data_IF_206335297942
#
_entry.id   IF_206335297942
#
_cell.length_a   1.000
_cell.length_b   1.000
_cell.length_c   1.000
_cell.angle_alpha   90.00
_cell.angle_beta   90.00
_cell.angle_gamma   90.00
#
_symmetry.space_group_name_H-M   'P 1'
#
loop_
_entity.id
_entity.type
_entity.pdbx_description
1 polymer ?
#
# COMPACT_ATOMS: atom_id res chain seq x y z
N UNK A 1 5.28 -9.93 31.62
CA UNK A 1 3.99 -9.53 31.85
C UNK A 1 3.46 -8.08 31.29
N UNK A 2 4.06 -6.77 30.53
CA UNK A 2 3.55 -5.76 29.86
C UNK A 2 3.65 -6.40 28.80
N UNK A 3 4.17 -7.01 27.77
CA UNK A 3 3.28 -7.73 26.65
C UNK A 3 1.87 -8.26 26.50
N UNK A 4 1.76 -9.32 27.48
CA UNK A 4 0.29 -9.71 27.68
C UNK A 4 -0.55 -8.43 27.74
N UNK A 5 -0.86 -7.78 29.19
CA UNK A 5 -1.07 -6.01 29.08
C UNK A 5 -1.49 -5.65 28.05
N UNK A 6 -0.50 -5.44 26.71
CA UNK A 6 -0.70 -4.55 25.58
C UNK A 6 -1.47 -5.55 24.82
N UNK A 7 -1.29 -6.96 24.28
CA UNK A 7 -2.38 -7.87 23.41
C UNK A 7 -3.73 -7.73 23.63
N UNK A 8 -3.83 -7.86 25.09
CA UNK A 8 -5.26 -7.75 25.80
C UNK A 8 -5.93 -6.61 25.76
N UNK A 9 -5.18 -5.86 25.62
CA UNK A 9 -5.95 -4.09 25.08
C UNK A 9 -6.08 -3.94 23.65
N UNK A 10 -5.61 -4.00 22.93
CA UNK A 10 -5.67 -4.19 21.59
C UNK A 10 -7.20 -5.48 21.24
N UNK A 11 -6.81 -6.55 21.78
CA UNK A 11 -7.92 -7.32 21.10
C UNK A 11 -9.46 -7.27 21.90
N UNK A 12 -9.43 -6.08 22.68
CA UNK A 12 -10.83 -5.90 23.39
C UNK A 12 -10.92 -4.22 23.09
N UNK A 13 -10.43 -3.75 22.11
CA UNK A 13 -10.43 -2.06 21.97
C UNK A 13 -12.22 -1.84 21.50
N UNK A 14 -12.57 -0.77 21.45
CA UNK A 14 -14.08 -0.05 21.01
C UNK A 14 -13.60 -0.02 19.27
N UNK A 15 -14.53 -0.63 18.64
CA UNK A 15 -14.73 -0.34 17.39
C UNK A 15 -14.06 0.97 16.73
N UNK A 16 -14.90 2.13 17.13
CA UNK A 16 -14.91 3.63 17.41
C UNK A 16 -13.07 3.85 17.26
N UNK A 17 -12.29 3.42 18.40
CA UNK A 17 -11.37 3.74 18.18
C UNK A 17 -10.19 3.21 17.20
N UNK A 18 -10.57 2.33 16.39
CA UNK A 18 -9.96 2.14 15.32
C UNK A 18 -10.26 3.11 13.96
N UNK A 19 -11.15 4.14 14.33
CA UNK A 19 -11.36 4.91 13.26
C UNK A 19 -10.54 6.05 13.09
N UNK A 20 -9.89 6.50 11.88
CA UNK A 20 -8.76 7.59 12.04
C UNK A 20 -9.56 9.03 13.05
N UNK A 21 -9.25 9.82 13.71
CA UNK A 21 -9.38 11.07 14.12
C UNK A 21 -8.71 12.16 13.81
N UNK A 22 -8.94 13.38 13.92
CA UNK A 22 -8.18 14.26 13.62
C UNK A 22 -7.18 14.41 15.17
N UNK A 23 -6.54 14.64 16.08
CA UNK A 23 -6.17 14.87 17.42
C UNK A 23 -5.22 16.45 17.14
N UNK A 24 -5.13 16.70 15.60
CA UNK A 24 -4.45 18.24 16.23
C UNK A 24 -4.75 18.80 14.72
N UNK A 25 -4.32 20.21 14.39
CA UNK A 25 -4.88 20.38 12.46
C UNK A 25 -4.30 19.72 11.63
N UNK A 26 -2.52 18.88 11.98
CA UNK A 26 -1.61 18.36 11.31
C UNK A 26 -1.60 16.92 11.00
N UNK A 27 -1.94 16.23 12.75
CA UNK A 27 -1.96 14.85 13.20
C UNK A 27 -3.63 13.79 13.07
N UNK A 28 -3.25 13.20 12.54
CA UNK A 28 -4.14 12.11 12.68
C UNK A 28 -3.65 10.77 13.34
N UNK A 29 -5.13 10.24 14.37
CA UNK A 29 -4.29 8.92 14.67
C UNK A 29 -5.61 8.32 14.28
N UNK A 30 -4.96 6.80 15.17
CA UNK A 30 -6.17 5.53 15.18
C UNK A 30 -5.60 4.52 16.42
N UNK A 31 -5.90 3.56 17.00
CA UNK A 31 -5.80 3.00 17.83
C UNK A 31 -4.83 1.72 16.03
N UNK A 32 -3.90 1.03 16.75
CA UNK A 32 -3.62 -0.46 15.48
C UNK A 32 -4.90 -1.30 15.87
N UNK A 33 -5.35 -2.06 14.90
CA UNK A 33 -6.03 -3.82 15.23
C UNK A 33 -5.15 -4.49 15.74
N UNK A 34 -5.53 -5.75 15.93
CA UNK A 34 -5.35 -6.79 16.60
C UNK A 34 -4.23 -7.46 15.54
N UNK A 35 -4.47 -7.65 14.10
CA UNK A 35 -3.30 -8.35 13.24
C UNK A 35 -2.02 -7.52 12.67
N UNK A 36 -2.44 -5.90 12.57
CA UNK A 36 -1.21 -4.96 12.83
C UNK A 36 -0.09 -4.76 14.34
N UNK A 37 -1.14 -5.44 15.23
CA UNK A 37 -0.16 -5.59 16.85
C UNK A 37 0.37 -6.63 16.70
N UNK A 38 -0.11 -8.05 16.24
CA UNK A 38 0.47 -9.01 15.76
C UNK A 38 1.73 -8.91 14.70
N UNK A 39 1.78 -8.21 14.04
CA UNK A 39 2.91 -8.08 12.53
C UNK A 39 3.83 -7.16 13.36
N UNK A 40 3.55 -5.92 14.14
CA UNK A 40 4.39 -5.22 15.03
C UNK A 40 5.09 -6.23 15.98
N UNK A 41 4.70 -7.17 16.68
CA UNK A 41 5.37 -7.64 17.43
C UNK A 41 6.25 -8.80 17.01
N UNK A 42 5.61 -9.36 15.77
CA UNK A 42 6.36 -10.72 15.92
C UNK A 42 7.87 -10.34 14.56
N UNK A 43 7.01 -8.96 13.79
CA UNK A 43 8.44 -8.30 13.04
C UNK A 43 9.61 -7.75 13.38
N UNK A 44 9.09 -7.57 14.61
CA UNK A 44 10.07 -6.64 15.87
C UNK A 44 11.00 -7.30 16.79
N UNK A 45 10.36 -8.29 17.26
CA UNK A 45 11.10 -8.96 18.39
C UNK A 45 12.46 -10.03 18.04
N UNK A 46 13.34 -10.17 19.10
CA UNK A 46 14.71 -10.85 18.59
C UNK A 46 15.01 -10.35 17.35
N UNK A 47 15.47 -9.55 17.07
CA UNK A 47 15.71 -9.28 15.61
C UNK A 47 17.18 -7.92 15.63
N UNK A 48 18.06 -8.36 15.39
CA UNK A 48 19.29 -7.58 15.29
C UNK A 48 19.14 -6.19 14.40
N UNK A 49 19.65 -4.97 15.69
CA UNK A 49 18.85 -3.88 15.15
C UNK A 49 19.18 -3.69 13.67
N UNK A 50 18.53 -2.82 13.06
CA UNK A 50 18.28 -2.31 11.93
C UNK A 50 17.51 -3.48 10.98
N UNK A 51 17.26 -4.79 11.22
CA UNK A 51 16.94 -5.58 10.80
C UNK A 51 15.27 -5.63 11.26
N UNK A 52 14.16 -6.41 10.27
CA UNK A 52 12.87 -6.71 10.58
C UNK A 52 12.53 -7.83 10.11
N UNK A 53 11.67 -8.79 10.74
CA UNK A 53 10.89 -10.22 9.97
C UNK A 53 9.50 -9.37 9.32
N UNK A 54 9.09 -10.06 8.66
CA UNK A 54 8.21 -9.87 7.70
C UNK A 54 7.52 -9.11 6.83
N UNK A 55 8.42 -7.94 6.55
CA UNK A 55 8.64 -7.22 5.65
C UNK A 55 8.09 -7.81 4.02
N UNK A 56 6.96 -7.11 3.83
CA UNK A 56 6.89 -7.37 2.41
C UNK A 56 7.61 -6.97 1.03
N UNK A 57 8.03 -7.47 -0.08
CA UNK A 57 8.94 -7.12 -0.56
C UNK A 57 7.89 -7.38 -2.05
N UNK A 58 7.38 -6.80 -3.05
CA UNK A 58 7.23 -6.89 -4.46
C UNK A 58 8.35 -5.95 -5.61
N UNK A 59 8.87 -6.71 -6.40
CA UNK A 59 9.87 -6.47 -7.35
C UNK A 59 9.32 -6.29 -8.51
N UNK A 60 8.78 -5.26 -9.32
CA UNK A 60 8.49 -4.84 -10.84
C UNK A 60 9.60 -5.19 -11.71
N UNK A 61 9.90 -5.45 -12.87
CA UNK A 61 10.96 -5.09 -13.91
C UNK A 61 10.44 -4.74 -15.19
N UNK A 62 10.18 -3.33 -15.60
CA UNK A 62 9.60 -3.11 -16.61
C UNK A 62 10.48 -3.28 -17.57
N UNK A 63 9.97 -3.41 -18.96
CA UNK A 63 10.32 -3.58 -20.09
C UNK A 63 9.85 -2.32 -21.14
N UNK A 64 10.48 -1.26 -20.78
CA UNK A 64 10.28 -0.07 -21.68
C UNK A 64 10.74 -0.35 -22.53
N UNK A 65 9.72 -0.44 -24.34
CA UNK A 65 10.70 -0.52 -25.45
C UNK A 65 11.22 0.77 -26.32
N UNK A 66 10.98 1.37 -27.04
CA UNK A 66 11.93 2.10 -28.04
C UNK A 66 11.27 3.55 -27.03
N UNK A 67 10.42 3.74 -26.07
CA UNK A 67 9.98 4.90 -25.62
C UNK A 67 10.81 5.68 -24.74
N UNK A 68 10.23 6.53 -24.14
CA UNK A 68 10.85 7.37 -23.20
C UNK A 68 10.81 6.63 -21.74
N UNK A 69 12.13 6.38 -21.42
CA UNK A 69 12.45 5.40 -20.29
C UNK A 69 12.19 6.68 -19.20
N UNK A 70 11.67 5.70 -18.11
CA UNK A 70 11.22 6.58 -16.67
C UNK A 70 12.71 7.36 -16.13
N UNK A 71 12.84 8.35 -15.71
CA UNK A 71 13.56 8.87 -15.53
C UNK A 71 13.14 8.75 -13.65
N UNK A 72 14.93 8.94 -12.81
CA UNK A 72 14.61 8.94 -11.45
C UNK A 72 12.97 9.90 -11.06
N UNK A 73 13.91 11.27 -11.87
CA UNK A 73 12.83 12.86 -11.07
C UNK A 73 11.58 12.22 -11.47
N UNK A 74 11.46 11.55 -12.70
CA UNK A 74 9.23 11.02 -12.69
C UNK A 74 8.97 9.87 -12.00
N UNK A 75 10.32 9.29 -11.92
CA UNK A 75 9.80 7.59 -10.27
C UNK A 75 9.70 8.72 -9.44
N UNK A 76 10.28 9.70 -8.69
CA UNK A 76 10.00 10.46 -7.08
C UNK A 76 8.97 11.27 -7.59
N UNK A 77 8.21 11.83 -8.55
CA UNK A 77 7.33 12.57 -8.44
C UNK A 77 5.89 11.87 -8.63
N UNK A 78 6.12 10.28 -9.24
CA UNK A 78 5.12 9.56 -8.86
C UNK A 78 4.98 8.68 -7.69
N UNK A 79 5.94 8.69 -6.92
CA UNK A 79 5.61 8.28 -5.60
C UNK A 79 4.95 9.20 -4.40
N UNK A 80 5.55 11.11 -5.01
CA UNK A 80 4.90 11.97 -4.43
C UNK A 80 3.69 11.90 -4.51
N UNK A 81 2.71 11.33 -6.00
CA UNK A 81 1.64 11.64 -6.51
C UNK A 81 0.69 10.44 -5.94
N UNK A 82 1.07 9.52 -5.48
CA UNK A 82 0.75 8.08 -5.10
C UNK A 82 0.70 8.52 -3.55
N UNK A 83 1.44 8.86 -2.76
CA UNK A 83 1.31 9.42 -1.31
C UNK A 83 0.74 10.28 -0.96
N UNK A 84 -0.13 10.93 -2.24
CA UNK A 84 -1.11 12.56 -2.08
C UNK A 84 -2.79 11.31 -1.89
N UNK A 85 -2.55 10.24 -3.06
CA UNK A 85 -4.04 9.29 -3.32
C UNK A 85 -3.68 8.58 -2.05
N UNK A 86 -2.76 8.35 -1.60
CA UNK A 86 -2.82 7.17 -0.30
C UNK A 86 -2.05 7.91 0.93
N UNK A 87 -2.28 8.63 1.71
CA UNK A 87 -1.48 9.20 3.09
C UNK A 87 -1.16 8.19 3.80
N UNK A 88 -2.00 7.22 4.07
CA UNK A 88 -1.62 6.14 5.11
C UNK A 88 -0.12 5.42 4.94
N UNK A 89 0.12 5.67 3.62
CA UNK A 89 1.48 4.94 3.44
C UNK A 89 3.25 5.92 4.24
N UNK A 90 2.42 7.45 4.57
CA UNK A 90 3.34 7.85 5.17
C UNK A 90 3.38 7.90 6.88
N UNK A 91 2.07 6.96 7.36
CA UNK A 91 1.82 6.80 8.85
C UNK A 91 3.03 5.84 9.34
N UNK A 92 3.08 6.50 10.54
CA UNK A 92 4.01 5.23 11.44
C UNK A 92 3.47 4.76 12.39
N UNK A 93 4.26 3.47 13.25
CA UNK A 93 3.43 3.24 14.60
C UNK A 93 4.07 3.81 15.46
N UNK A 94 3.84 4.19 16.34
CA UNK A 94 3.90 5.13 17.90
C UNK A 94 3.20 4.25 19.47
N UNK A 95 4.13 3.56 20.00
CA UNK A 95 3.14 2.74 20.57
C UNK A 95 2.01 1.81 20.41
N UNK A 96 0.71 1.74 20.69
CA UNK A 96 -0.35 1.26 20.05
C UNK A 96 -1.19 2.04 19.21
N UNK A 97 -0.55 3.01 18.31
CA UNK A 97 -1.36 4.33 17.66
C UNK A 97 -0.59 3.76 15.98
N UNK A 98 -1.69 4.19 15.21
CA UNK A 98 -1.37 4.50 13.64
C UNK A 98 -1.19 5.58 13.77
N UNK A 99 -0.09 6.29 13.38
CA UNK A 99 -0.33 8.33 13.44
C UNK A 99 0.14 8.68 12.41
N UNK A 100 -0.34 9.44 11.78
CA UNK A 100 -0.29 10.19 10.22
C UNK A 100 -0.32 11.77 10.79
N UNK A 101 1.10 12.39 10.11
CA UNK A 101 1.25 13.49 10.09
C UNK A 101 1.18 14.05 8.34
N UNK A 102 0.35 15.15 8.50
CA UNK A 102 0.38 16.32 7.65
C UNK A 102 1.48 16.59 6.93
N UNK A 103 2.49 16.66 6.33
CA UNK A 103 2.86 17.09 5.93
C UNK A 103 3.61 18.82 4.74
N UNK A 104 4.16 19.47 5.33
CA UNK A 104 4.73 20.88 4.69
C UNK A 104 5.73 20.15 3.94
N UNK A 105 6.17 21.18 2.95
CA UNK A 105 6.79 20.77 1.63
C UNK A 105 8.41 20.84 1.78
N UNK A 106 9.12 20.80 3.37
CA UNK A 106 10.11 20.17 3.55
C UNK A 106 10.08 18.93 4.04
N UNK A 107 8.99 18.69 5.04
CA UNK A 107 8.80 17.26 5.14
C UNK A 107 8.44 16.36 4.67
N UNK A 108 7.71 16.68 3.15
CA UNK A 108 7.44 15.86 2.15
C UNK A 108 8.89 16.00 1.60
N UNK A 109 9.82 16.60 1.60
CA UNK A 109 11.03 15.92 0.78
C UNK A 109 11.96 15.39 1.32
N UNK A 110 12.26 15.68 2.84
CA UNK A 110 12.90 14.47 3.71
C UNK A 110 12.06 13.07 3.78
N UNK A 111 10.97 12.95 3.95
CA UNK A 111 10.16 11.82 3.26
C UNK A 111 10.09 10.84 2.39
N UNK A 112 10.35 11.94 1.05
CA UNK A 112 10.72 11.19 -0.19
C UNK A 112 12.44 11.04 -0.22
N UNK A 113 12.95 11.26 0.39
CA UNK A 113 14.44 10.95 0.79
C UNK A 113 14.94 9.81 1.56
N UNK A 114 13.94 10.07 2.30
CA UNK A 114 13.76 8.54 2.87
C UNK A 114 13.18 7.37 2.50
N UNK A 115 12.25 7.47 1.79
CA UNK A 115 11.16 6.63 1.21
C UNK A 115 11.44 6.17 -0.27
N UNK A 116 12.57 7.05 -1.07
CA UNK A 116 12.41 6.29 -2.55
C UNK A 116 13.80 6.30 -2.35
N UNK A 117 14.48 4.92 -2.66
CA UNK A 117 16.10 5.04 -2.91
C UNK A 117 16.63 4.46 -4.56
N UNK A 118 17.22 5.29 -4.76
CA UNK A 118 18.15 4.63 -5.93
C UNK A 118 19.08 3.87 -5.68
N UNK A 119 19.56 2.83 -6.17
CA UNK A 119 20.71 1.38 -6.35
C UNK A 119 21.42 1.79 -7.42
N UNK A 120 22.53 2.36 -7.30
CA UNK A 120 23.51 2.27 -8.07
C UNK A 120 24.37 1.00 -8.35
N UNK A 121 24.67 0.83 -9.74
CA UNK A 121 26.05 -0.12 -9.59
C UNK A 121 25.43 -1.71 -9.31
N UNK A 122 24.41 -1.89 -9.07
CA UNK A 122 23.61 -3.44 -9.15
C UNK A 122 22.70 -3.67 -10.53
N UNK A 123 22.36 -4.78 -11.47
CA UNK A 123 21.49 -4.86 -12.10
C UNK A 123 20.20 -5.83 -11.84
N UNK A 124 19.71 -6.21 -10.79
CA UNK A 124 18.76 -6.47 -9.81
C UNK A 124 18.33 -6.31 -8.36
N UNK A 125 16.75 -6.35 -8.36
CA UNK A 125 16.87 -6.30 -6.58
C UNK A 125 17.19 -7.39 -5.98
N UNK A 126 17.55 -8.13 -6.16
CA UNK A 126 17.36 -9.38 -5.07
C UNK A 126 17.35 -9.30 -3.77
N UNK A 127 16.87 -9.82 -3.28
CA UNK A 127 16.85 -9.76 -1.81
C UNK A 127 18.29 -10.00 -1.44
N UNK A 128 19.34 -10.40 -1.30
CA UNK A 128 20.56 -9.75 -1.26
C UNK A 128 21.01 -8.16 -1.45
N UNK A 129 20.33 -7.84 -2.51
CA UNK A 129 20.95 -6.41 -3.03
C UNK A 129 19.87 -5.52 -1.59
N UNK A 130 18.91 -6.20 -1.20
CA UNK A 130 17.67 -5.11 -0.46
C UNK A 130 18.20 -5.39 1.21
N UNK A 131 18.79 -6.70 1.32
CA UNK A 131 19.13 -6.67 2.54
C UNK A 131 20.41 -6.10 3.02
N UNK A 132 20.76 -5.09 2.11
CA UNK A 132 21.63 -3.96 2.64
C UNK A 132 21.72 -2.35 2.94
N UNK A 133 19.99 -2.68 2.76
CA UNK A 133 19.70 -1.62 3.21
C UNK A 133 18.63 -1.69 4.74
N UNK A 134 18.59 -0.94 5.61
CA UNK A 134 18.11 -0.88 6.84
C UNK A 134 16.70 -1.30 6.62
N UNK A 135 15.91 -2.00 7.38
CA UNK A 135 14.35 -1.56 7.20
C UNK A 135 14.03 -0.84 8.32
N UNK A 136 13.29 -0.22 7.31
CA UNK A 136 12.21 1.02 7.34
C UNK A 136 10.95 0.85 7.85
N UNK A 137 10.65 1.65 9.07
CA UNK A 137 8.88 1.56 9.29
C UNK A 137 7.94 1.81 8.45
N UNK A 138 8.39 2.40 7.35
CA UNK A 138 7.26 2.25 6.01
C UNK A 138 8.02 2.29 4.97
N UNK A 139 6.67 1.98 4.00
CA UNK A 139 6.92 1.51 2.71
C UNK A 139 8.16 2.41 2.16
N UNK A 140 9.05 1.49 1.54
CA UNK A 140 10.13 2.36 0.74
C UNK A 140 10.12 1.63 -0.41
N UNK A 141 10.15 2.45 -1.73
CA UNK A 141 10.94 2.53 -2.57
C UNK A 141 12.10 2.23 -3.23
N UNK A 142 12.24 1.23 -4.06
CA UNK A 142 14.01 1.09 -4.21
C UNK A 142 13.79 0.95 -5.73
N UNK A 143 14.89 1.91 -6.33
CA UNK A 143 14.90 2.00 -7.56
C UNK A 143 16.06 1.80 -8.45
N UNK A 144 15.66 0.78 -9.68
CA UNK A 144 17.48 0.67 -10.37
C UNK A 144 16.82 1.14 -11.97
N UNK A 145 17.85 2.29 -11.99
CA UNK A 145 17.63 3.47 -12.80
C UNK A 145 17.85 2.45 -14.12
N UNK A 146 19.42 2.25 -14.23
CA UNK A 146 19.38 1.72 -15.58
C UNK A 146 18.97 0.46 -16.34
N UNK A 147 18.18 -0.84 -15.33
CA UNK A 147 17.04 -2.00 -15.30
C UNK A 147 15.70 -1.32 -15.15
N UNK A 148 15.21 -0.39 -15.23
CA UNK A 148 14.11 0.02 -14.89
C UNK A 148 13.28 -0.68 -14.16
N UNK A 149 13.74 -1.19 -13.24
CA UNK A 149 13.45 -2.32 -11.83
C UNK A 149 12.96 -1.18 -10.74
N UNK A 150 11.66 -1.79 -10.14
CA UNK A 150 11.72 -1.00 -8.94
C UNK A 150 11.12 -2.45 -7.76
N UNK A 151 11.27 -1.98 -6.64
CA UNK A 151 10.96 -2.81 -5.88
C UNK A 151 10.56 -2.04 -4.45
N UNK A 152 9.19 -2.50 -4.04
CA UNK A 152 8.28 -2.00 -3.34
C UNK A 152 8.46 -3.07 -2.19
N UNK A 153 9.51 -2.32 -0.90
CA UNK A 153 9.44 -3.18 0.36
C UNK A 153 8.66 -2.39 1.52
N UNK A 154 7.87 -3.04 2.36
CA UNK A 154 7.00 -2.59 3.16
C UNK A 154 6.74 -3.66 4.74
N UNK A 155 7.00 -2.56 5.81
CA UNK A 155 6.59 -3.53 6.98
C UNK A 155 4.87 -3.84 6.45
N UNK A 156 4.40 -5.65 7.36
CA UNK A 156 3.47 -6.47 6.56
C UNK A 156 2.14 -5.32 7.89
N UNK A 157 2.54 -4.57 8.71
CA UNK A 157 1.89 -4.29 10.06
C UNK A 157 1.00 -3.02 8.96
N UNK A 158 2.00 -2.22 7.96
CA UNK A 158 1.00 -1.19 6.70
C UNK A 158 0.17 -1.57 6.14
N UNK A 159 0.44 -2.56 5.23
CA UNK A 159 -0.55 -3.27 4.34
C UNK A 159 -0.11 -4.73 4.20
N UNK A 160 -1.30 -5.60 4.01
CA UNK A 160 -1.37 -6.84 3.44
C UNK A 160 -0.62 -7.03 1.82
N UNK A 161 -0.34 -8.20 1.52
CA UNK A 161 -0.06 -8.90 0.08
C UNK A 161 -0.50 -8.44 -0.76
N UNK A 162 -2.13 -7.84 -1.00
CA UNK A 162 -2.97 -7.31 -2.08
C UNK A 162 -3.23 -5.76 -2.45
N UNK A 163 -2.64 -4.66 -0.67
CA UNK A 163 -2.11 -3.65 -0.75
C UNK A 163 -1.33 -3.47 -0.91
N UNK A 164 -0.16 -4.27 -1.39
CA UNK A 164 1.52 -3.73 -2.01
C UNK A 164 1.12 -4.42 -3.48
N UNK A 165 0.35 -4.96 -3.82
CA UNK A 165 -0.09 -5.42 -5.81
C UNK A 165 -0.37 -3.85 -5.99
N UNK A 166 -1.55 -3.55 -4.98
CA UNK A 166 -3.01 -2.56 -5.71
C UNK A 166 -1.89 -1.59 -5.47
N UNK A 167 -0.93 -0.96 -4.75
CA UNK A 167 -0.43 0.56 -4.40
C UNK A 167 1.20 0.42 -5.81
N UNK A 168 1.55 -1.18 -5.18
CA UNK A 168 2.55 -0.74 -6.92
C UNK A 168 2.02 -0.63 -8.56
N UNK A 169 0.76 -0.78 -8.59
CA UNK A 169 -0.02 -0.96 -9.92
C UNK A 169 -0.41 0.49 -9.62
N UNK A 170 -0.85 0.89 -8.71
CA UNK A 170 -1.22 2.22 -8.79
C UNK A 170 -0.01 3.55 -9.32
N UNK A 171 0.85 2.99 -8.36
CA UNK A 171 2.60 3.84 -8.74
C UNK A 171 2.73 3.50 -10.53
N UNK A 172 2.49 2.56 -10.52
CA UNK A 172 3.05 2.35 -12.57
C UNK A 172 2.24 2.83 -13.12
N UNK A 173 0.71 3.24 -12.75
CA UNK A 173 0.58 4.20 -13.51
C UNK A 173 0.10 5.36 -13.66
N UNK A 174 0.45 6.15 -11.98
CA UNK A 174 1.02 7.27 -12.17
C UNK A 174 2.22 7.87 -13.12
N UNK A 175 3.38 6.51 -13.01
CA UNK A 175 4.38 6.57 -13.50
C UNK A 175 4.26 7.34 -15.07
N UNK A 176 3.39 6.43 -15.42
CA UNK A 176 2.75 6.18 -16.93
C UNK A 176 2.32 7.72 -17.28
N UNK A 177 1.44 8.30 -16.74
CA UNK A 177 0.63 9.62 -16.73
C UNK A 177 1.54 10.67 -16.80
N UNK A 178 2.40 10.79 -15.56
CA UNK A 178 4.17 11.30 -15.70
C UNK A 178 4.85 11.73 -16.62
N UNK A 179 5.11 10.33 -16.98
CA UNK A 179 6.01 10.04 -18.16
C UNK A 179 5.42 10.42 -19.69
N UNK A 180 4.18 10.40 -19.76
CA UNK A 180 3.51 11.35 -20.59
C UNK A 180 3.21 12.24 -20.67
N UNK A 181 3.38 13.29 -19.53
CA UNK A 181 3.14 15.00 -19.19
C UNK A 181 2.07 14.89 -19.51
N UNK A 182 1.20 13.67 -18.91
CA UNK A 182 -0.38 14.19 -18.83
C UNK A 182 -0.74 15.39 -17.43
N UNK A 183 -1.28 16.34 -17.19
CA UNK A 183 -1.96 17.27 -16.29
C UNK A 183 -1.96 16.47 -14.82
N UNK A 184 -1.01 16.59 -13.81
CA UNK A 184 -1.73 16.14 -12.87
C UNK A 184 -3.01 17.22 -12.11
N UNK A 185 -4.29 15.90 -11.99
CA UNK A 185 -5.06 16.60 -11.56
C UNK A 185 -4.53 16.89 -9.72
N UNK A 186 -4.84 18.52 -9.26
CA UNK A 186 -4.26 18.69 -7.78
C UNK A 186 -5.06 17.60 -6.88
N UNK A 187 -4.42 17.04 -6.60
CA UNK A 187 -4.95 15.96 -5.42
C UNK A 187 -4.58 16.31 -4.45
N UNK A 188 -5.73 17.30 -3.80
CA UNK A 188 -5.34 17.88 -2.13
C UNK A 188 -5.46 16.58 -0.91
N UNK A 189 -4.91 16.53 -0.33
CA UNK A 189 -4.75 15.15 0.12
C UNK A 189 -5.89 15.49 1.50
N UNK A 190 -6.89 14.71 1.45
CA UNK A 190 -8.13 14.85 2.16
C UNK A 190 -8.15 13.63 3.00
N UNK A 191 -8.53 13.79 4.85
CA UNK A 191 -8.27 12.90 6.06
C UNK A 191 -9.14 11.67 5.30
N UNK A 192 -10.13 11.72 4.17
CA UNK A 192 -10.93 10.48 3.85
C UNK A 192 -10.19 9.27 3.54
N UNK A 193 -8.95 9.76 2.93
CA UNK A 193 -7.87 9.27 2.25
C UNK A 193 -6.78 8.31 2.87
N UNK A 194 -7.20 8.33 4.15
CA UNK A 194 -6.14 7.49 5.20
C UNK A 194 -7.28 6.33 5.22
N UNK A 195 -6.41 4.92 4.50
CA UNK A 195 -6.80 3.87 4.54
C UNK A 195 -7.33 3.30 5.89
N UNK A 196 -8.93 2.64 6.55
CA UNK A 196 -9.36 2.30 7.54
C UNK A 196 -8.52 0.63 8.18
N UNK A 197 -8.33 0.05 8.75
CA UNK A 197 -7.79 -0.56 9.23
C UNK A 197 -8.38 -2.08 8.67
N UNK A 198 -7.72 -3.42 8.81
CA UNK A 198 -8.41 -4.52 8.25
C UNK A 198 -9.65 -5.24 8.77
N UNK A 199 -10.05 -5.06 10.22
CA UNK A 199 -10.75 -5.07 11.11
C UNK A 199 -12.24 -4.32 10.68
N UNK A 200 -12.05 -2.72 10.15
CA UNK A 200 -12.72 -1.97 9.73
C UNK A 200 -13.42 -2.47 8.14
N UNK A 201 -12.25 -2.37 7.56
CA UNK A 201 -12.66 -3.03 5.89
C UNK A 201 -13.25 -4.13 6.01
N UNK A 202 -13.20 -5.41 6.87
CA UNK A 202 -13.83 -6.29 6.94
C UNK A 202 -15.21 -6.52 6.90
N UNK A 203 -15.94 -5.06 7.43
CA UNK A 203 -17.09 -5.45 7.99
C UNK A 203 -18.31 -5.43 6.89
N UNK A 204 -19.19 -6.63 6.96
CA UNK A 204 -20.12 -6.45 5.96
C UNK A 204 -21.12 -5.41 5.83
N UNK A 205 -20.34 -4.52 4.66
CA UNK A 205 -21.87 -3.91 4.11
C UNK A 205 -23.01 -4.76 4.61
N UNK A 206 -24.02 -4.04 5.27
CA UNK A 206 -25.31 -4.73 5.30
C UNK A 206 -26.08 -4.41 4.16
N UNK A 207 -25.58 -4.41 2.76
CA UNK A 207 -26.35 -4.04 1.59
C UNK A 207 -26.01 -5.18 0.48
N UNK A 208 -26.15 -6.48 0.47
CA UNK A 208 -26.00 -7.77 0.06
C UNK A 208 -27.60 -7.82 0.11
N UNK A 209 -28.21 -6.83 -1.09
CA UNK A 209 -29.70 -7.17 -2.13
C UNK A 209 -29.66 -8.72 -1.62
N UNK A 210 -30.28 -9.64 -1.21
CA UNK A 210 -30.68 -11.10 -1.80
C UNK A 210 -31.19 -10.84 -3.01
N UNK A 211 -30.51 -11.13 -3.48
CA UNK A 211 -30.49 -11.93 -5.51
C UNK A 211 -30.65 -13.23 -5.18
N UNK A 212 -32.03 -13.55 -4.96
CA UNK A 212 -32.18 -14.72 -4.98
C UNK A 212 -31.70 -15.34 -6.33
N UNK A 213 -30.68 -16.68 -6.22
CA UNK A 213 -31.03 -17.73 -7.26
C UNK A 213 -31.44 -18.23 -7.57
N UNK A 214 -32.53 -18.35 -8.44
CA UNK A 214 -33.30 -19.14 -8.75
C UNK A 214 -32.34 -20.69 -8.95
N UNK A 215 -32.49 -21.12 -8.83
CA UNK A 215 -31.94 -22.83 -9.25
C UNK A 215 -32.41 -22.66 -10.82
N UNK A 216 -31.52 -22.94 -11.49
CA UNK A 216 -31.50 -23.96 -13.33
C UNK A 216 -31.75 -24.92 -13.56
N UNK A 217 -33.20 -25.28 -13.57
CA UNK A 217 -33.31 -26.20 -13.75
C UNK A 217 -32.80 -26.90 -15.49
N UNK A 218 -32.14 -28.28 -14.89
CA UNK A 218 -32.17 -29.22 -16.40
C UNK A 218 -31.42 -28.79 -17.91
N UNK A 219 -30.01 -29.08 -17.89
CA UNK A 219 -29.62 -29.32 -19.56
C UNK A 219 -29.94 -30.43 -20.55
N UNK A 220 -31.38 -30.00 -21.44
CA UNK A 220 -31.83 -31.45 -22.31
C UNK A 220 -32.37 -30.92 -23.19
N UNK A 221 -33.09 -29.36 -23.37
CA UNK A 221 -33.55 -28.84 -24.68
C UNK A 221 -33.39 -27.64 -25.37
N UNK A 222 -32.37 -28.03 -25.64
CA UNK A 222 -32.30 -26.57 -26.84
C UNK A 222 -31.65 -27.34 -28.28
N UNK A 223 -32.09 -27.85 -28.61
CA UNK A 223 -31.75 -28.64 -30.15
C UNK A 223 -32.84 -28.14 -30.89
N UNK A 224 -32.77 -27.27 -31.72
CA UNK A 224 -33.59 -26.17 -33.15
C UNK A 224 -34.14 -25.36 -32.70
N UNK A 225 -33.68 -24.01 -33.19
CA UNK A 225 -34.45 -23.05 -33.79
C UNK A 225 -33.15 -21.73 -34.41
N UNK A 226 -32.51 -22.30 -35.46
CA UNK A 226 -31.65 -21.21 -36.00
C UNK A 226 -32.74 -20.83 -37.26
N UNK A 227 -33.65 -18.97 -37.68
CA UNK A 227 -34.09 -18.99 -38.92
C UNK A 227 -32.85 -18.38 -39.46
N UNK A 228 -32.45 -18.93 -40.86
CA UNK A 228 -31.90 -17.64 -41.93
C UNK A 228 -32.69 -16.20 -41.99
N UNK A 229 -32.81 -15.10 -42.34
CA UNK A 229 -33.05 -14.34 -43.62
C UNK A 229 -32.01 -13.89 -43.82
N UNK A 230 -31.97 -13.21 -45.42
CA UNK A 230 -31.02 -12.76 -46.00
C UNK A 230 -32.28 -11.75 -46.52
N UNK A 231 -32.87 -10.58 -46.36
CA UNK A 231 -32.65 -9.63 -47.90
C UNK A 231 -31.90 -8.24 -47.85
#
# INVERSE_FOLDING_TARGET
MATLMRTLRILFQPKKSLRWYQASPTIFRRNIDAVEGFHVTSGSENVPQGRRRLDLTATVNLQVGNGNKPTRHQARKAWIALRRKHPAMASVIQGSKRVYYRMDHQERQAWLDETFVNVPGEHALTPEVLNRYKATSRPTMYFLEDAHMFALRTPHYTMDGLGVFSLLGEYLAELGRIANKEQNACFDEQPSDLASCLEEAVQPTLSVTKTTFTTLENPTKLASKLPIHCN
#
